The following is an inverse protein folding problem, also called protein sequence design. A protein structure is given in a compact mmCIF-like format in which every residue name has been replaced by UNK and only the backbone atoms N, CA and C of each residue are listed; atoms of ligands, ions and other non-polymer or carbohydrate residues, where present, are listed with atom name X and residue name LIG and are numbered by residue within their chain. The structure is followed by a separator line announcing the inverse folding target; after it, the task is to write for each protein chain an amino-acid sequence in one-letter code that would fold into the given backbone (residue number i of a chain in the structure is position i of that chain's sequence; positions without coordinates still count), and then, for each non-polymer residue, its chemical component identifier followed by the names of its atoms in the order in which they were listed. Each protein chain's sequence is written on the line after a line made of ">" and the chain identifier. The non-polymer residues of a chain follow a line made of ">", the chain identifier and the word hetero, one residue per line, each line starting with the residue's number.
data_IF_841807854202
#
_entry.id   IF_841807854202
#
_cell.length_a   1.000
_cell.length_b   1.000
_cell.length_c   1.000
_cell.angle_alpha   90.00
_cell.angle_beta   90.00
_cell.angle_gamma   90.00
#
_symmetry.space_group_name_H-M   'P 1'
#
loop_
_entity.id
_entity.type
_entity.pdbx_description
1 polymer ?
#
# COMPACT_ATOMS: atom_id res chain seq x y z
N UNK A 1 -47.67 46.64 -42.03
CA UNK A 1 -46.88 45.61 -41.74
C UNK A 1 -46.30 45.57 -40.28
N UNK A 2 -46.64 44.65 -39.86
CA UNK A 2 -46.80 44.58 -37.94
C UNK A 2 -45.06 43.85 -37.97
N UNK A 3 -44.05 44.56 -37.04
CA UNK A 3 -43.02 43.68 -36.83
C UNK A 3 -43.01 42.77 -35.71
N UNK A 4 -42.47 41.86 -36.47
CA UNK A 4 -42.36 40.39 -35.61
C UNK A 4 -41.43 41.11 -34.29
N UNK A 5 -41.72 40.87 -33.20
CA UNK A 5 -40.81 41.11 -31.80
C UNK A 5 -40.05 39.03 -31.80
N UNK A 6 -38.65 39.15 -32.15
CA UNK A 6 -38.45 38.01 -31.46
C UNK A 6 -37.76 38.29 -29.90
N UNK A 7 -38.37 37.06 -29.15
CA UNK A 7 -37.85 37.04 -27.59
C UNK A 7 -36.68 35.98 -28.13
N UNK A 8 -35.51 36.63 -27.82
CA UNK A 8 -34.33 36.07 -27.34
C UNK A 8 -34.56 35.37 -25.91
N UNK A 9 -34.93 33.72 -25.88
CA UNK A 9 -35.01 32.56 -24.30
C UNK A 9 -33.38 32.32 -24.21
N UNK A 10 -32.67 33.12 -23.32
CA UNK A 10 -31.58 32.44 -22.73
C UNK A 10 -31.44 32.00 -22.06
N UNK A 11 -31.22 30.35 -22.48
CA UNK A 11 -30.98 29.10 -22.02
C UNK A 11 -30.01 29.26 -20.76
N UNK A 12 -30.66 29.31 -19.08
CA UNK A 12 -29.80 29.15 -17.82
C UNK A 12 -29.02 27.79 -17.64
N UNK A 13 -27.84 27.56 -18.52
CA UNK A 13 -26.95 26.32 -18.08
C UNK A 13 -27.01 26.24 -16.30
N UNK A 14 -27.64 25.19 -15.61
CA UNK A 14 -27.46 24.98 -14.18
C UNK A 14 -26.36 23.96 -14.42
N UNK A 15 -25.47 24.61 -13.35
CA UNK A 15 -24.12 24.10 -13.02
C UNK A 15 -24.48 22.74 -12.04
N UNK A 16 -25.02 21.80 -12.44
CA UNK A 16 -24.34 20.55 -11.34
C UNK A 16 -23.64 20.38 -10.29
N UNK A 17 -23.86 21.19 -9.35
CA UNK A 17 -22.52 21.05 -8.20
C UNK A 17 -22.71 19.34 -8.05
N UNK A 18 -21.10 18.98 -8.56
CA UNK A 18 -21.17 17.46 -8.00
C UNK A 18 -20.94 17.41 -6.56
N UNK A 19 -21.61 16.00 -5.60
CA UNK A 19 -21.79 16.14 -4.50
C UNK A 19 -20.26 15.92 -4.20
N UNK A 20 -19.40 15.97 -3.02
CA UNK A 20 -18.61 15.53 -2.27
C UNK A 20 -18.04 14.28 -2.19
N UNK A 21 -17.09 13.93 -2.67
CA UNK A 21 -17.45 12.40 -2.92
C UNK A 21 -16.66 11.78 -1.12
N UNK A 22 -17.57 11.17 -0.83
CA UNK A 22 -16.93 10.49 0.72
C UNK A 22 -15.33 9.42 0.84
N UNK A 23 -14.25 9.68 1.40
CA UNK A 23 -13.22 9.14 1.18
C UNK A 23 -13.62 7.65 2.43
N UNK A 24 -12.31 7.04 1.53
CA UNK A 24 -12.48 5.52 2.03
C UNK A 24 -11.95 5.57 3.43
N UNK A 25 -12.08 4.55 4.64
CA UNK A 25 -11.76 4.53 5.92
C UNK A 25 -10.50 3.17 5.85
N UNK A 26 -10.02 3.70 6.80
CA UNK A 26 -8.32 2.50 7.07
C UNK A 26 -8.99 1.58 8.46
N UNK A 27 -8.99 0.49 8.47
CA UNK A 27 -9.54 -0.36 9.00
C UNK A 27 -7.52 -0.93 9.41
N UNK A 28 -7.43 -0.89 10.37
CA UNK A 28 -5.94 -1.34 11.15
C UNK A 28 -5.82 -3.17 11.32
N UNK A 29 -4.89 -3.61 10.42
CA UNK A 29 -4.86 -4.78 9.96
C UNK A 29 -3.87 -5.21 10.84
N UNK A 30 -2.55 -5.15 10.93
CA UNK A 30 -1.46 -5.64 12.16
C UNK A 30 -0.47 -4.31 11.85
N UNK A 31 0.09 -4.57 12.44
CA UNK A 31 1.88 -4.24 12.79
C UNK A 31 2.62 -5.06 12.65
N UNK A 32 4.10 -5.07 11.92
CA UNK A 32 5.01 -6.13 11.46
C UNK A 32 6.20 -5.34 11.65
N UNK A 33 7.00 -6.25 12.14
CA UNK A 33 8.77 -6.34 12.89
C UNK A 33 9.49 -6.99 11.62
N UNK A 34 9.89 -6.82 10.56
CA UNK A 34 10.84 -7.27 9.83
C UNK A 34 11.70 -7.04 10.34
N UNK A 35 12.78 -7.73 10.15
CA UNK A 35 13.94 -8.06 10.41
C UNK A 35 14.99 -8.63 8.99
N UNK A 36 15.95 -8.02 8.72
CA UNK A 36 16.53 -7.93 7.07
C UNK A 36 18.03 -8.32 7.98
N UNK A 37 19.04 -8.77 6.72
CA UNK A 37 20.52 -8.48 6.39
C UNK A 37 21.12 -7.59 6.00
N UNK A 38 22.42 -7.80 6.06
CA UNK A 38 23.08 -6.56 4.85
C UNK A 38 22.55 -6.41 3.72
N UNK A 39 22.08 -5.55 3.32
CA UNK A 39 21.84 -5.04 1.39
C UNK A 39 23.18 -6.03 0.93
N UNK A 40 22.81 -6.35 -0.72
CA UNK A 40 23.38 -6.91 -1.65
C UNK A 40 23.19 -5.19 -2.04
N UNK A 41 24.87 -4.61 -2.02
CA UNK A 41 24.75 -3.39 -2.94
C UNK A 41 25.27 -3.63 -3.74
N UNK A 42 24.00 -2.74 -4.99
CA UNK A 42 24.44 -2.98 -6.23
C UNK A 42 24.93 -1.75 -7.22
N UNK A 43 24.57 -0.20 -6.36
CA UNK A 43 25.74 0.70 -6.11
C UNK A 43 24.53 1.71 -6.87
N UNK A 44 25.24 2.98 -7.19
CA UNK A 44 24.71 3.79 -8.27
C UNK A 44 23.95 3.53 -9.56
N UNK A 45 22.70 3.47 -10.32
CA UNK A 45 22.60 3.56 -11.28
C UNK A 45 21.83 4.59 -12.30
N UNK A 46 21.55 4.19 -13.52
CA UNK A 46 21.20 5.76 -14.29
C UNK A 46 20.40 6.20 -13.86
N UNK A 47 19.01 5.44 -12.63
CA UNK A 47 18.34 6.27 -11.70
C UNK A 47 18.14 6.30 -10.82
N UNK A 48 19.39 5.96 -9.85
CA UNK A 48 19.47 5.83 -8.53
C UNK A 48 20.19 5.10 -7.77
N UNK A 49 20.09 5.43 -6.61
CA UNK A 49 21.31 3.68 -6.21
C UNK A 49 19.83 2.74 -5.69
N UNK A 50 21.07 1.63 -5.82
CA UNK A 50 19.85 0.21 -5.77
C UNK A 50 20.87 -0.90 -4.78
N UNK A 51 20.18 -1.23 -3.71
CA UNK A 51 20.06 -2.55 -3.10
C UNK A 51 19.35 -3.64 -3.16
N UNK A 52 19.38 -4.68 -3.01
CA UNK A 52 18.73 -5.95 -2.63
C UNK A 52 18.50 -6.64 -0.89
N UNK A 53 17.64 -6.19 -0.92
CA UNK A 53 17.48 -5.89 0.99
C UNK A 53 17.05 -7.53 1.12
N UNK A 54 17.91 -8.69 2.03
CA UNK A 54 16.93 -9.62 2.23
C UNK A 54 16.48 -9.56 3.81
N UNK A 55 15.27 -9.96 3.14
CA UNK A 55 14.31 -10.29 4.45
C UNK A 55 14.45 -11.65 5.41
N UNK A 56 14.88 -11.58 6.13
CA UNK A 56 15.21 -13.25 7.16
C UNK A 56 14.66 -13.21 7.75
N UNK A 57 13.15 -12.34 8.81
CA UNK A 57 12.52 -12.62 9.54
C UNK A 57 11.56 -11.49 10.02
N UNK A 58 10.78 -11.81 11.10
CA UNK A 58 9.99 -11.16 11.78
C UNK A 58 8.71 -11.85 12.19
N UNK A 59 8.02 -10.90 13.09
CA UNK A 59 6.89 -10.64 13.53
C UNK A 59 5.61 -10.03 12.89
N UNK A 60 4.55 -9.83 12.75
CA UNK A 60 3.42 -9.37 13.19
C UNK A 60 2.47 -10.27 13.67
N UNK A 61 1.17 -8.69 14.14
CA UNK A 61 0.08 -8.93 14.81
C UNK A 61 -1.16 -8.09 14.66
N UNK A 62 -2.26 -8.60 14.79
CA UNK A 62 -3.28 -7.92 14.34
C UNK A 62 -4.48 -8.36 15.00
N UNK A 63 -5.69 -7.75 14.99
CA UNK A 63 -7.09 -8.61 15.52
C UNK A 63 -7.57 -9.72 14.29
N UNK A 64 -7.25 -9.70 13.53
CA UNK A 64 -8.03 -10.63 12.24
C UNK A 64 -6.76 -11.95 11.76
N UNK A 65 -5.22 -11.34 12.37
CA UNK A 65 -4.33 -12.18 11.53
C UNK A 65 -2.90 -11.39 12.66
N UNK A 66 -1.72 -12.82 12.93
CA UNK A 66 -0.98 -12.43 13.23
C UNK A 66 0.14 -13.83 12.81
N UNK A 67 0.95 -13.71 13.10
CA UNK A 67 2.55 -15.01 12.34
C UNK A 67 4.30 -13.72 12.90
N UNK A 68 4.69 -14.89 11.68
CA UNK A 68 5.92 -14.89 11.23
C UNK A 68 5.92 -14.31 10.12
N UNK A 69 7.17 -13.50 9.60
CA UNK A 69 7.46 -13.27 8.74
C UNK A 69 8.29 -14.24 8.06
N UNK A 70 8.26 -15.11 6.89
CA UNK A 70 9.05 -16.06 6.71
C UNK A 70 10.35 -16.26 5.88
N UNK A 71 10.04 -15.34 4.81
CA UNK A 71 11.22 -15.20 3.67
C UNK A 71 10.98 -14.02 2.83
N UNK A 72 11.81 -13.41 2.11
CA UNK A 72 11.30 -12.11 1.31
C UNK A 72 12.90 -11.16 1.01
N UNK A 73 12.52 -10.16 0.10
CA UNK A 73 13.64 -9.42 -0.11
C UNK A 73 12.47 -7.76 -0.74
N UNK A 74 13.16 -6.27 -0.37
CA UNK A 74 13.19 -5.71 -1.07
C UNK A 74 14.34 -4.96 -2.08
N UNK A 75 13.92 -4.81 -3.21
CA UNK A 75 14.78 -3.97 -4.09
C UNK A 75 14.97 -2.50 -4.20
N UNK A 76 14.08 -1.77 -3.55
CA UNK A 76 14.01 -0.73 -3.43
C UNK A 76 14.82 0.25 -3.94
N UNK A 77 14.45 1.28 -4.32
CA UNK A 77 15.48 2.17 -4.99
C UNK A 77 15.64 3.94 -4.00
N UNK A 78 16.77 4.22 -4.30
CA UNK A 78 17.34 5.65 -4.02
C UNK A 78 17.76 6.86 -4.78
N UNK A 79 16.13 7.44 -4.82
CA UNK A 79 16.61 8.35 -6.01
C UNK A 79 17.78 9.49 -5.33
N UNK A 80 17.96 10.47 -6.42
CA UNK A 80 19.05 11.42 -6.40
C UNK A 80 18.88 12.42 -5.17
N UNK A 81 17.77 12.74 -4.41
CA UNK A 81 17.19 13.48 -3.94
C UNK A 81 17.12 12.88 -2.12
N UNK A 82 17.68 11.75 -1.85
CA UNK A 82 17.50 10.50 -0.78
C UNK A 82 16.47 9.87 -0.37
N UNK A 83 15.27 9.79 -1.06
CA UNK A 83 14.30 9.55 -0.92
C UNK A 83 14.04 8.10 -1.70
N UNK A 84 13.79 7.20 -0.72
CA UNK A 84 13.85 5.63 -0.30
C UNK A 84 12.02 5.24 -1.29
N UNK A 85 12.30 4.32 -2.20
CA UNK A 85 10.78 4.30 -2.94
C UNK A 85 11.08 2.63 -2.64
N UNK A 86 10.47 1.56 -1.59
CA UNK A 86 10.30 0.31 -1.56
C UNK A 86 9.85 -0.42 -2.73
N UNK A 87 9.99 -1.90 -3.15
CA UNK A 87 9.24 -2.46 -3.86
C UNK A 87 10.16 -3.66 -3.63
N UNK A 88 9.02 -4.26 -2.93
CA UNK A 88 9.24 -5.55 -1.69
C UNK A 88 8.11 -6.70 -2.20
N UNK A 89 8.63 -8.07 -1.70
CA UNK A 89 8.02 -9.46 -1.89
C UNK A 89 8.65 -10.05 -0.96
N UNK A 90 7.08 -10.50 0.07
CA UNK A 90 7.45 -11.56 1.46
C UNK A 90 6.75 -12.09 1.52
N UNK A 91 6.74 -13.08 2.40
CA UNK A 91 6.00 -14.42 2.55
C UNK A 91 5.52 -13.87 4.22
N UNK A 92 4.25 -13.84 4.51
CA UNK A 92 3.66 -13.99 5.74
C UNK A 92 3.39 -15.41 6.57
N UNK A 93 3.49 -16.08 7.45
CA UNK A 93 3.01 -17.48 8.17
C UNK A 93 2.17 -17.21 8.92
N UNK A 94 1.14 -17.51 9.19
CA UNK A 94 -0.13 -16.85 10.08
C UNK A 94 0.41 -18.05 11.26
N UNK A 95 -0.49 -18.12 12.63
CA UNK A 95 -0.06 -18.91 13.55
C UNK A 95 -0.88 -19.91 13.54
N UNK A 96 -1.70 -20.35 12.17
CA UNK A 96 -2.69 -21.17 11.67
C UNK A 96 -2.40 -21.81 10.49
N UNK A 97 -0.75 -21.34 10.16
CA UNK A 97 0.02 -22.26 9.22
C UNK A 97 -0.84 -21.77 7.47
N UNK A 98 -1.15 -21.08 7.49
CA UNK A 98 -1.72 -20.41 6.15
C UNK A 98 -0.21 -19.33 5.85
N UNK A 99 0.17 -19.42 4.24
CA UNK A 99 1.14 -18.58 3.99
C UNK A 99 0.36 -17.08 2.96
N UNK A 100 0.30 -16.12 3.24
CA UNK A 100 0.01 -14.99 2.21
C UNK A 100 1.39 -14.58 1.92
N UNK A 101 1.28 -14.27 0.56
CA UNK A 101 2.24 -13.15 -0.57
C UNK A 101 1.90 -11.72 -0.13
N UNK A 102 2.98 -11.39 0.23
CA UNK A 102 2.48 -9.83 0.22
C UNK A 102 3.71 -8.81 -0.88
N UNK A 103 3.08 -7.79 -1.94
CA UNK A 103 3.57 -7.13 -2.58
C UNK A 103 3.73 -5.50 -1.86
N UNK A 104 4.72 -5.37 -1.88
CA UNK A 104 4.85 -3.82 -1.21
C UNK A 104 5.53 -2.89 -2.38
N UNK A 105 4.79 -1.35 -2.49
CA UNK A 105 5.42 -0.37 -3.09
C UNK A 105 5.12 1.00 -2.73
N UNK A 106 6.18 1.68 -2.86
CA UNK A 106 5.38 3.10 -2.79
C UNK A 106 6.73 3.94 -2.46
N UNK A 107 6.52 5.50 -1.76
CA UNK A 107 7.61 6.08 -1.26
C UNK A 107 7.46 6.12 0.23
N UNK A 108 8.57 5.77 0.63
CA UNK A 108 8.57 5.58 2.10
C UNK A 108 8.37 7.24 2.91
N UNK A 109 7.61 7.24 3.86
CA UNK A 109 7.17 6.52 4.58
C UNK A 109 5.60 5.28 3.89
N UNK A 110 5.39 6.09 3.14
CA UNK A 110 4.11 5.82 2.55
C UNK A 110 3.76 4.23 1.84
N UNK A 111 3.47 3.28 2.12
CA UNK A 111 3.29 2.15 1.10
C UNK A 111 2.25 1.36 0.75
N UNK A 112 2.25 0.74 -0.91
CA UNK A 112 0.40 0.11 -0.68
C UNK A 112 0.85 -1.01 -0.33
N UNK A 113 0.06 -1.93 0.07
CA UNK A 113 0.35 -3.72 -0.11
C UNK A 113 -0.82 -4.13 -0.62
N UNK A 114 -0.38 -5.37 -1.10
CA UNK A 114 -1.54 -6.33 -2.04
C UNK A 114 -1.08 -7.36 -1.43
N UNK A 115 -1.87 -8.61 -1.56
CA UNK A 115 -1.95 -9.79 -1.00
C UNK A 115 -2.12 -11.11 -1.92
N UNK A 116 -2.18 -11.89 -1.98
CA UNK A 116 -1.90 -13.54 -2.51
C UNK A 116 -1.96 -14.66 -1.30
N UNK A 117 -2.76 -15.09 -1.25
CA UNK A 117 -3.12 -16.65 -0.43
C UNK A 117 -3.64 -17.45 -1.42
N UNK A 118 -3.45 -18.82 -1.04
CA UNK A 118 -4.13 -20.57 -1.62
C UNK A 118 -4.79 -20.61 -0.06
N UNK A 119 -5.04 -19.97 1.01
CA UNK A 119 -5.74 -20.23 2.30
C UNK A 119 -7.53 -19.94 2.07
N UNK A 120 -8.62 -20.63 2.48
CA UNK A 120 -9.66 -20.50 2.19
C UNK A 120 -10.13 -19.31 3.58
N UNK A 121 -9.52 -19.43 4.46
CA UNK A 121 -9.66 -18.80 5.80
C UNK A 121 -9.46 -17.11 5.54
N UNK A 122 -8.22 -17.03 4.84
CA UNK A 122 -7.46 -15.88 4.26
C UNK A 122 -7.90 -15.18 3.05
N UNK A 123 -8.98 -15.91 2.30
CA UNK A 123 -9.29 -15.20 1.06
C UNK A 123 -9.83 -14.31 0.78
N UNK A 124 -10.37 -13.44 1.54
CA UNK A 124 -10.75 -12.16 1.59
C UNK A 124 -9.34 -11.02 1.56
N UNK A 125 -8.61 -11.50 1.66
CA UNK A 125 -6.94 -10.53 1.27
C UNK A 125 -7.28 -10.79 0.01
N UNK A 126 -7.37 -11.61 -0.95
CA UNK A 126 -7.03 -11.49 -2.27
C UNK A 126 -7.58 -10.60 -2.89
N UNK A 127 -8.42 -9.62 -2.58
CA UNK A 127 -9.30 -8.07 -3.15
C UNK A 127 -8.83 -7.45 -2.21
N UNK A 128 -8.16 -7.25 -1.01
CA UNK A 128 -7.86 -6.40 0.37
C UNK A 128 -6.83 -5.44 -0.77
N UNK A 129 -6.75 -4.43 -0.39
CA UNK A 129 -5.93 -3.29 -0.53
C UNK A 129 -5.39 -2.51 0.46
N UNK A 130 -4.43 -2.47 0.87
CA UNK A 130 -3.82 -1.57 2.30
C UNK A 130 -2.94 -0.51 2.00
N UNK A 131 -2.53 0.08 3.06
CA UNK A 131 -1.84 1.18 3.00
C UNK A 131 -0.91 0.75 4.45
N UNK A 132 0.74 0.85 4.20
CA UNK A 132 1.29 0.78 5.14
C UNK A 132 1.91 2.26 5.67
N UNK A 133 2.37 2.49 6.56
CA UNK A 133 2.96 3.41 7.12
C UNK A 133 4.21 3.03 8.37
N UNK A 134 5.59 3.67 8.58
CA UNK A 134 6.79 3.10 9.29
C UNK A 134 8.31 3.58 8.70
N UNK A 135 8.87 3.00 9.15
CA UNK A 135 10.03 3.41 9.31
C UNK A 135 11.28 2.40 9.45
N UNK A 136 13.07 2.57 9.10
CA UNK A 136 13.67 1.83 10.11
C UNK A 136 14.04 1.33 11.58
N UNK A 137 14.25 0.49 12.07
CA UNK A 137 14.61 -0.12 12.89
C UNK A 137 16.22 -0.22 13.02
N UNK A 138 16.76 -0.46 14.06
CA UNK A 138 17.88 -1.16 13.82
C UNK A 138 18.38 -2.30 13.33
N UNK A 139 17.24 -3.16 13.38
CA UNK A 139 17.58 -4.39 12.41
C UNK A 139 16.35 -4.91 11.41
N UNK A 140 16.11 -3.69 10.77
CA UNK A 140 15.21 -3.41 9.72
C UNK A 140 14.27 -2.96 9.71
N UNK A 141 12.32 -3.14 9.29
CA UNK A 141 11.99 -2.28 9.48
C UNK A 141 10.21 -2.65 10.23
N UNK A 142 10.23 -1.30 10.75
CA UNK A 142 8.86 -1.96 11.70
C UNK A 142 7.46 -0.85 10.72
N UNK A 143 6.22 -1.56 10.21
CA UNK A 143 5.32 -0.82 9.75
C UNK A 143 4.05 -1.26 10.57
N UNK A 144 3.16 -0.29 10.55
CA UNK A 144 1.92 -0.57 10.92
C UNK A 144 0.73 -0.52 9.41
N UNK A 145 0.16 -1.46 9.04
CA UNK A 145 -0.76 -1.79 8.01
C UNK A 145 -2.59 -1.06 8.41
N UNK A 146 -2.77 -0.62 7.10
CA UNK A 146 -4.56 -0.58 7.32
C UNK A 146 -5.05 -1.14 6.11
N UNK A 147 -6.37 -1.55 6.37
CA UNK A 147 -6.68 -2.22 4.87
C UNK A 147 -7.68 -1.16 4.70
N UNK A 148 -7.73 -0.49 3.45
CA UNK A 148 -8.52 0.53 2.39
C UNK A 148 -9.53 -0.61 2.68
N UNK A 149 -10.87 0.53 2.92
CA UNK A 149 -12.32 -0.15 2.81
C UNK A 149 -13.04 1.14 2.34
N UNK A 150 -13.93 0.68 1.32
CA UNK A 150 -14.87 1.35 0.60
C UNK A 150 -15.76 2.23 1.60
N UNK A 151 -15.67 3.61 0.92
CA UNK A 151 -16.50 5.01 2.21
C UNK A 151 -18.28 4.15 2.04
N UNK A 152 -18.95 3.81 3.65
CA UNK A 152 -19.49 3.59 3.99
C UNK A 152 -21.06 3.89 3.14
N UNK A 153 -21.55 3.45 2.80
CA UNK A 153 -23.18 3.54 1.76
C UNK A 153 -23.83 5.37 2.52
#
# INVERSE_FOLDING_TARGET
>A
MLPTLFAVAGACTAVVSAATPKPPTLDFLYSINISMTAPLDIGTTAIGSRGILPITGGTFAGPKLSGNVSAGLDWGLTDSKGNFSPDAVYVLTTTDGARIMVTERGRAPNMQLLFETGSSSYGWLNTAVAYASGGLTADGVSLDVWQISSPAA
#
